data_IF_540811069239
#
_entry.id   IF_540811069239
#
_cell.length_a   1.000
_cell.length_b   1.000
_cell.length_c   1.000
_cell.angle_alpha   90.00
_cell.angle_beta   90.00
_cell.angle_gamma   90.00
#
_symmetry.space_group_name_H-M   'P 1'
#
loop_
_entity.id
_entity.type
_entity.pdbx_description
1 polymer ?
#
# COMPACT_ATOMS: atom_id res chain seq x y z
N UNK A 1 12.58 -14.39 7.03
CA UNK A 1 11.54 -13.67 7.62
C UNK A 1 10.46 -13.32 6.87
N UNK A 2 9.07 -13.22 6.85
CA UNK A 2 7.66 -12.85 5.94
C UNK A 2 7.15 -11.69 6.35
N UNK A 3 6.87 -11.13 5.46
CA UNK A 3 6.14 -9.70 5.49
C UNK A 3 4.67 -9.93 5.14
N UNK A 4 4.03 -11.16 4.99
CA UNK A 4 2.94 -11.62 4.29
C UNK A 4 1.86 -11.20 5.34
N UNK A 5 0.80 -10.96 5.30
CA UNK A 5 -0.25 -10.25 6.12
C UNK A 5 -1.01 -9.11 5.81
N UNK A 6 -1.79 -8.88 6.60
CA UNK A 6 -2.52 -7.59 6.80
C UNK A 6 -1.75 -6.81 7.96
N UNK A 7 -1.55 -5.61 7.58
CA UNK A 7 -0.60 -4.64 8.26
C UNK A 7 -1.68 -2.81 8.62
N UNK A 8 -1.51 -2.70 9.59
CA UNK A 8 -2.18 -1.19 10.42
C UNK A 8 -1.36 -0.15 9.75
N UNK A 9 -1.77 1.03 8.71
CA UNK A 9 -1.02 2.08 8.73
C UNK A 9 -1.67 3.03 9.60
N UNK A 10 -0.54 3.07 11.00
CA UNK A 10 -0.85 3.94 12.26
C UNK A 10 -0.83 5.21 12.06
N UNK A 11 0.04 5.94 11.26
CA UNK A 11 0.50 7.25 10.97
C UNK A 11 0.81 7.39 9.63
N UNK A 12 0.26 8.99 9.70
CA UNK A 12 0.65 9.79 7.67
C UNK A 12 1.29 10.83 8.31
N UNK A 13 2.20 11.21 8.46
CA UNK A 13 3.04 12.22 8.24
C UNK A 13 2.46 13.45 7.88
N UNK A 14 1.87 14.85 8.20
CA UNK A 14 1.48 15.68 7.58
C UNK A 14 0.08 15.52 7.09
N UNK A 15 -0.23 14.64 7.07
CA UNK A 15 -2.22 14.58 6.80
C UNK A 15 -2.92 15.15 8.86
N UNK A 16 -4.01 14.97 9.12
CA UNK A 16 -4.23 15.16 9.93
C UNK A 16 -4.41 13.24 10.72
N UNK A 17 -4.55 13.26 12.29
CA UNK A 17 -4.74 12.29 13.03
C UNK A 17 -5.44 11.02 12.50
N UNK A 18 -6.50 11.27 12.02
CA UNK A 18 -8.44 10.77 11.41
C UNK A 18 -7.84 10.64 9.89
N UNK A 19 -6.99 11.51 9.32
CA UNK A 19 -7.03 10.95 7.55
C UNK A 19 -7.09 9.98 7.06
N UNK A 20 -6.05 9.07 7.83
CA UNK A 20 -5.50 7.91 7.43
C UNK A 20 -6.94 6.35 7.76
N UNK A 21 -7.99 7.00 8.28
CA UNK A 21 -9.17 5.85 8.90
C UNK A 21 -10.28 6.54 8.16
N UNK A 22 -9.98 7.64 7.31
CA UNK A 22 -11.18 8.64 7.06
C UNK A 22 -13.04 7.91 6.12
N UNK A 23 -12.29 6.90 5.76
CA UNK A 23 -13.23 5.84 4.69
C UNK A 23 -13.46 4.53 5.57
N UNK A 24 -12.39 4.57 5.70
CA UNK A 24 -11.89 2.97 6.92
C UNK A 24 -10.95 2.63 7.06
N UNK A 25 -10.79 1.37 8.07
CA UNK A 25 -9.16 1.81 8.97
C UNK A 25 -8.28 1.35 7.97
N UNK A 26 -7.19 2.11 7.62
CA UNK A 26 -6.07 2.15 6.82
C UNK A 26 -5.31 1.09 7.33
N UNK A 27 -4.76 0.25 6.29
CA UNK A 27 -3.92 -1.04 6.25
C UNK A 27 -3.31 -1.22 4.78
N UNK A 28 -2.33 -2.11 4.63
CA UNK A 28 -1.91 -2.82 3.79
C UNK A 28 -1.59 -4.30 3.53
N UNK A 29 -2.27 -5.06 2.89
CA UNK A 29 -2.03 -6.33 2.87
C UNK A 29 -1.06 -6.74 1.62
N UNK A 30 -0.52 -7.81 2.53
CA UNK A 30 1.14 -8.28 1.42
C UNK A 30 0.28 -9.96 1.46
N UNK A 31 0.32 -10.37 0.17
CA UNK A 31 -0.08 -11.87 -0.26
C UNK A 31 0.75 -12.38 -1.22
N UNK A 32 0.94 -13.81 -1.85
CA UNK A 32 1.89 -14.40 -2.27
C UNK A 32 1.50 -13.61 -3.90
N UNK A 33 2.46 -12.97 -4.23
CA UNK A 33 2.67 -12.49 -5.86
C UNK A 33 1.63 -10.97 -5.79
N UNK A 34 1.19 -10.76 -4.18
CA UNK A 34 -0.22 -9.57 -4.75
C UNK A 34 -0.08 -8.78 -3.52
N UNK A 35 -0.68 -7.53 -3.48
CA UNK A 35 -1.26 -7.04 -2.36
C UNK A 35 -2.66 -6.00 -2.84
N UNK A 36 -2.64 -5.75 -1.78
CA UNK A 36 -3.91 -4.46 -1.63
C UNK A 36 -3.57 -3.55 -0.26
N UNK A 37 -4.09 -1.94 -0.80
CA UNK A 37 -4.11 -0.92 0.36
C UNK A 37 -5.48 0.13 0.40
N UNK A 38 -5.80 0.37 1.40
CA UNK A 38 -6.29 1.60 1.51
C UNK A 38 -6.08 2.50 3.15
N UNK A 39 -5.80 3.89 2.55
CA UNK A 39 -6.08 4.87 3.58
C UNK A 39 -6.82 6.35 3.10
N UNK A 40 -6.59 6.96 4.13
CA UNK A 40 -7.98 8.04 3.60
C UNK A 40 -9.16 7.82 2.39
N UNK A 41 -8.89 8.47 1.60
CA UNK A 41 -9.62 8.34 0.38
C UNK A 41 -8.93 7.60 -1.07
N UNK A 42 -8.33 6.86 -0.62
CA UNK A 42 -7.07 5.89 -1.57
C UNK A 42 -6.86 4.72 -1.53
N UNK A 43 -7.55 3.71 -2.37
CA UNK A 43 -7.60 2.55 -2.53
C UNK A 43 -6.64 1.96 -3.74
N UNK A 44 -5.83 0.86 -3.10
CA UNK A 44 -5.13 0.16 -4.67
C UNK A 44 -4.83 -1.25 -4.69
N UNK A 45 -4.87 -1.78 -5.91
CA UNK A 45 -3.86 -3.15 -5.91
C UNK A 45 -2.70 -2.89 -6.50
N UNK A 46 -1.89 -4.11 -5.75
CA UNK A 46 -0.52 -3.83 -6.87
C UNK A 46 -0.11 -5.48 -7.03
N UNK A 47 0.82 -5.91 -8.08
CA UNK A 47 1.28 -7.36 -8.62
C UNK A 47 2.76 -7.07 -8.04
N UNK A 48 2.86 -7.82 -7.52
CA UNK A 48 4.61 -8.09 -6.98
C UNK A 48 3.98 -8.44 -5.21
N UNK A 49 5.14 -9.33 -5.41
CA UNK A 49 5.09 -10.19 -4.09
C UNK A 49 6.01 -9.71 -2.90
N UNK A 50 5.79 -9.72 -1.78
CA UNK A 50 6.97 -9.55 -0.94
C UNK A 50 8.54 -10.23 -0.78
N UNK A 51 8.83 -9.72 -1.81
CA UNK A 51 9.79 -9.76 -2.05
C UNK A 51 11.38 -9.45 -1.52
N UNK A 52 12.46 -10.13 -1.73
CA UNK A 52 13.63 -9.22 -1.59
C UNK A 52 14.54 -8.53 -2.01
N UNK A 53 15.14 -7.76 -0.97
CA UNK A 53 16.16 -6.94 -1.86
C UNK A 53 17.37 -6.85 -0.83
N UNK A 54 18.00 -7.72 -1.47
CA UNK A 54 19.57 -8.01 -0.70
C UNK A 54 18.89 -8.62 0.72
N UNK A 55 18.85 -8.24 2.19
CA UNK A 55 19.02 -8.57 3.13
C UNK A 55 17.46 -8.11 3.83
N UNK A 56 16.99 -7.25 3.19
CA UNK A 56 15.70 -6.22 3.56
C UNK A 56 14.53 -7.16 2.85
N UNK A 57 13.67 -7.38 3.11
CA UNK A 57 11.73 -7.48 2.66
C UNK A 57 11.66 -6.09 2.04
N UNK A 58 11.57 -5.73 0.82
CA UNK A 58 11.00 -5.02 0.02
C UNK A 58 9.99 -5.19 -0.96
N UNK A 59 9.19 -4.37 -1.10
CA UNK A 59 8.24 -4.21 -2.01
C UNK A 59 8.08 -3.05 -2.93
N UNK A 60 8.78 -3.55 -4.37
CA UNK A 60 8.65 -2.45 -5.20
C UNK A 60 7.46 -2.73 -5.99
N UNK A 61 6.52 -2.16 -6.75
CA UNK A 61 5.30 -2.41 -6.80
C UNK A 61 4.87 -1.40 -7.98
N UNK A 62 4.17 -1.66 -9.09
CA UNK A 62 3.10 -0.37 -9.58
C UNK A 62 1.88 -0.86 -9.30
N UNK A 63 0.76 0.09 -8.66
CA UNK A 63 -0.40 -0.24 -8.52
C UNK A 63 -1.72 0.42 -9.38
N UNK A 64 -2.51 0.05 -9.03
CA UNK A 64 -3.78 0.48 -10.03
C UNK A 64 -4.91 0.50 -8.77
N UNK A 65 -5.69 1.94 -8.75
CA UNK A 65 -6.65 2.17 -8.09
C UNK A 65 -7.30 3.37 -8.28
N UNK A 66 -7.73 4.05 -6.90
CA UNK A 66 -8.92 5.27 -7.24
C UNK A 66 -8.16 5.80 -5.82
N UNK A 67 -8.26 6.82 -6.63
CA UNK A 67 -7.94 8.52 -5.19
C UNK A 67 -9.22 9.20 -5.49
N UNK A 68 -9.67 9.43 -4.10
CA UNK A 68 -11.07 10.31 -4.35
C UNK A 68 -11.89 10.09 -5.37
N UNK A 69 -12.15 9.09 -5.66
CA UNK A 69 -12.89 8.98 -6.93
C UNK A 69 -12.53 8.53 -8.39
N UNK A 70 -11.23 9.06 -8.72
CA UNK A 70 -10.40 8.64 -9.84
C UNK A 70 -9.71 7.82 -9.98
N UNK A 71 -10.04 7.33 -10.79
CA UNK A 71 -8.76 6.44 -11.39
C UNK A 71 -7.57 6.35 -11.48
N UNK A 72 -6.87 5.94 -11.01
CA UNK A 72 -5.17 6.54 -10.61
C UNK A 72 -4.47 4.84 -11.11
N UNK A 73 -3.26 5.18 -12.06
CA UNK A 73 -1.90 4.17 -12.32
C UNK A 73 -0.73 4.65 -12.06
N UNK A 74 0.07 4.36 -10.89
CA UNK A 74 1.44 4.38 -10.48
C UNK A 74 2.29 3.36 -10.71
N UNK A 75 3.42 3.88 -11.65
CA UNK A 75 4.66 3.14 -11.68
C UNK A 75 5.72 3.19 -10.91
N UNK A 76 6.28 1.82 -10.24
CA UNK A 76 7.65 2.28 -9.46
C UNK A 76 8.67 2.92 -10.44
N UNK A 77 8.34 4.35 -10.29
CA UNK A 77 9.79 5.23 -11.39
C UNK A 77 11.15 4.48 -10.70
N UNK A 78 11.80 4.34 -11.76
CA UNK A 78 13.52 4.10 -11.71
C UNK A 78 14.33 5.06 -11.23
N UNK A 79 14.36 4.84 -9.41
CA UNK A 79 15.13 5.62 -8.42
C UNK A 79 16.29 4.66 -7.48
#
# INVERSE_FOLDING_TARGET
MSVLGKWRIVELPGYEDDYADMVEPAYILFEDGRGEFAFGCVTGAFAGGAGWQGECAAVAFDWNGNDEGDAICVGAGEG
#
